data_IF_940262639905
#
_entry.id   IF_940262639905
#
_cell.length_a   1.000
_cell.length_b   1.000
_cell.length_c   1.000
_cell.angle_alpha   90.00
_cell.angle_beta   90.00
_cell.angle_gamma   90.00
#
_symmetry.space_group_name_H-M   'P 1'
#
loop_
_entity.id
_entity.type
_entity.pdbx_description
1 polymer ?
#
# COMPACT_ATOMS: atom_id res chain seq x y z
N UNK A 1 -16.68 36.38 -1.46
CA UNK A 1 -15.16 36.39 -2.19
C UNK A 1 -15.18 35.39 -2.85
N UNK A 2 -14.92 35.39 -4.11
CA UNK A 2 -13.84 34.00 -5.16
C UNK A 2 -12.97 34.57 -5.57
N UNK A 3 -11.92 33.98 -4.71
CA UNK A 3 -10.46 33.74 -5.04
C UNK A 3 -10.50 32.95 -6.11
N UNK A 4 -10.09 33.79 -7.34
CA UNK A 4 -9.19 33.18 -8.50
C UNK A 4 -8.00 32.15 -8.25
N UNK A 5 -7.88 30.89 -7.48
CA UNK A 5 -7.75 29.89 -7.10
C UNK A 5 -6.92 29.97 -9.04
N UNK A 6 -5.45 30.05 -9.04
CA UNK A 6 -5.09 29.65 -10.68
C UNK A 6 -5.05 28.18 -10.61
N UNK A 7 -5.50 28.25 -12.32
CA UNK A 7 -5.43 26.65 -12.76
C UNK A 7 -4.15 25.92 -12.72
N UNK A 8 -3.09 26.46 -12.22
CA UNK A 8 -2.25 26.04 -12.05
C UNK A 8 -2.14 24.82 -10.87
N UNK A 9 -2.79 25.43 -9.47
CA UNK A 9 -2.76 24.61 -8.19
C UNK A 9 -4.23 23.85 -8.49
N UNK A 10 -4.96 23.52 -9.39
CA UNK A 10 -5.06 22.38 -8.90
C UNK A 10 -5.02 21.26 -10.26
N UNK A 11 -4.42 21.82 -11.22
CA UNK A 11 -3.29 20.48 -11.77
C UNK A 11 -2.26 19.86 -10.97
N UNK A 12 -1.52 20.62 -10.34
CA UNK A 12 -0.93 19.99 -9.16
C UNK A 12 -1.07 19.25 -8.21
N UNK A 13 -2.17 19.88 -7.15
CA UNK A 13 -3.09 18.49 -6.61
C UNK A 13 -3.66 17.29 -6.96
N UNK A 14 -3.89 17.45 -8.59
CA UNK A 14 -4.45 16.09 -8.92
C UNK A 14 -3.53 15.19 -9.72
N UNK A 15 -2.28 15.99 -9.92
CA UNK A 15 -1.49 15.30 -10.66
C UNK A 15 -0.32 14.54 -9.20
N UNK A 16 -0.23 15.31 -7.83
CA UNK A 16 -0.22 14.97 -6.18
C UNK A 16 -0.77 13.34 -5.87
N UNK A 17 -2.18 13.31 -6.03
CA UNK A 17 -2.94 12.44 -5.99
C UNK A 17 -2.84 11.24 -6.86
N UNK A 18 -2.31 11.54 -8.09
CA UNK A 18 -2.05 10.38 -9.10
C UNK A 18 -0.26 10.28 -8.53
N UNK A 19 0.53 10.70 -8.50
CA UNK A 19 1.80 10.14 -7.32
C UNK A 19 1.57 9.46 -6.56
N UNK A 20 0.78 9.79 -5.27
CA UNK A 20 0.84 9.14 -3.98
C UNK A 20 -0.41 7.50 -4.91
N UNK A 21 -1.06 8.15 -5.60
CA UNK A 21 -1.73 6.13 -6.16
C UNK A 21 -0.92 5.29 -6.82
N UNK A 22 0.63 5.90 -7.18
CA UNK A 22 1.22 5.06 -8.38
C UNK A 22 2.20 5.15 -6.88
N UNK A 23 2.59 5.70 -6.24
CA UNK A 23 3.91 5.67 -4.91
C UNK A 23 2.78 3.81 -3.48
N UNK A 24 1.48 3.76 -3.70
CA UNK A 24 1.31 3.19 -3.18
C UNK A 24 0.87 1.77 -3.84
N UNK A 25 0.76 1.79 -5.22
CA UNK A 25 0.39 0.48 -6.07
C UNK A 25 1.94 -0.23 -6.53
N UNK A 26 3.01 0.82 -5.88
CA UNK A 26 4.51 -0.12 -6.26
C UNK A 26 5.18 -0.50 -4.50
N UNK A 27 4.30 0.22 -3.53
CA UNK A 27 4.41 -0.37 -2.10
C UNK A 27 3.91 -1.61 -1.86
N UNK A 28 2.59 -1.32 -3.00
CA UNK A 28 1.53 -2.84 -2.66
C UNK A 28 2.13 -4.08 -3.13
N UNK A 29 2.78 -3.95 -4.13
CA UNK A 29 3.30 -5.36 -5.33
C UNK A 29 4.81 -5.52 -4.39
N UNK A 30 5.93 -4.39 -3.66
CA UNK A 30 6.89 -4.63 -2.64
C UNK A 30 6.40 -5.28 -1.29
N UNK A 31 5.16 -5.34 -1.06
CA UNK A 31 5.15 -5.76 0.15
C UNK A 31 4.51 -7.58 -0.09
N UNK A 32 3.86 -7.87 -1.48
CA UNK A 32 3.33 -8.76 -1.73
C UNK A 32 4.48 -9.72 -2.07
N UNK A 33 5.57 -8.91 -2.74
CA UNK A 33 6.50 -9.77 -2.89
C UNK A 33 7.47 -10.55 -1.44
N UNK A 34 7.67 -9.42 -0.54
CA UNK A 34 8.52 -9.62 1.15
C UNK A 34 7.17 -10.33 1.65
N UNK A 35 6.17 -10.61 1.52
CA UNK A 35 4.96 -11.12 2.36
C UNK A 35 5.21 -13.03 1.90
N UNK A 36 5.28 -13.29 0.25
CA UNK A 36 5.41 -14.10 -0.11
C UNK A 36 7.15 -15.06 0.36
N UNK A 37 8.45 -14.06 0.24
CA UNK A 37 9.55 -14.33 0.73
C UNK A 37 9.15 -15.11 2.29
N UNK A 38 8.71 -14.17 3.26
CA UNK A 38 8.43 -14.29 4.81
C UNK A 38 7.57 -15.52 4.75
N UNK A 39 6.63 -15.87 3.89
CA UNK A 39 5.71 -17.05 4.14
C UNK A 39 6.65 -18.08 3.39
N UNK A 40 7.98 -18.17 2.55
CA UNK A 40 8.62 -19.61 2.14
C UNK A 40 9.43 -19.79 2.94
N UNK A 41 10.03 -18.94 4.09
CA UNK A 41 10.71 -18.79 5.02
C UNK A 41 10.71 -19.33 6.32
N UNK A 42 9.42 -19.26 6.47
CA UNK A 42 8.59 -20.50 7.28
C UNK A 42 7.67 -19.34 8.54
N UNK A 43 7.82 -18.10 8.00
CA UNK A 43 7.42 -17.35 9.17
C UNK A 43 5.34 -16.80 9.40
N UNK A 44 4.94 -17.34 10.55
CA UNK A 44 3.54 -17.31 10.32
C UNK A 44 2.81 -16.11 10.24
N UNK A 45 1.80 -16.15 9.25
CA UNK A 45 1.08 -14.99 8.94
C UNK A 45 0.82 -14.32 10.33
N UNK A 46 0.67 -14.76 11.10
CA UNK A 46 0.33 -13.33 12.56
C UNK A 46 1.87 -12.44 12.81
N UNK A 47 3.18 -13.32 12.68
CA UNK A 47 4.27 -12.54 12.20
C UNK A 47 4.54 -11.49 11.78
N UNK A 48 4.26 -11.92 10.26
CA UNK A 48 4.08 -11.51 8.92
C UNK A 48 3.25 -9.92 9.19
N UNK A 49 2.11 -9.90 9.82
CA UNK A 49 1.11 -9.19 10.17
C UNK A 49 1.77 -8.20 11.27
N UNK A 50 2.27 -8.49 12.25
CA UNK A 50 2.91 -7.51 13.27
C UNK A 50 4.22 -6.49 12.78
N UNK A 51 4.83 -7.39 11.97
CA UNK A 51 5.74 -6.64 10.99
C UNK A 51 5.65 -5.70 10.65
N UNK A 52 4.47 -5.68 10.04
CA UNK A 52 3.88 -5.11 8.89
C UNK A 52 2.66 -3.88 9.57
N UNK A 53 2.61 -3.96 10.68
CA UNK A 53 1.82 -3.16 11.49
C UNK A 53 0.21 -3.40 11.21
N UNK A 54 -0.15 -4.36 10.87
CA UNK A 54 -1.46 -4.83 10.82
C UNK A 54 -1.71 -6.17 11.31
N UNK A 55 -2.86 -6.30 11.96
CA UNK A 55 -3.32 -7.66 12.66
C UNK A 55 -3.47 -9.12 11.34
N UNK A 56 -3.29 -9.92 12.46
CA UNK A 56 -3.24 -11.60 11.55
C UNK A 56 -4.45 -11.46 10.88
N UNK A 57 -5.58 -10.99 10.81
CA UNK A 57 -6.93 -11.30 10.30
C UNK A 57 -6.74 -10.27 8.67
N UNK A 58 -6.21 -8.97 8.77
CA UNK A 58 -6.24 -8.30 7.62
C UNK A 58 -5.16 -9.22 6.96
N UNK A 59 -3.76 -9.59 6.98
CA UNK A 59 -3.27 -10.11 6.22
C UNK A 59 -3.31 -11.54 5.53
N UNK A 60 -4.16 -12.10 6.54
CA UNK A 60 -4.47 -13.47 5.97
C UNK A 60 -5.91 -13.17 4.84
N UNK A 61 -6.82 -12.43 5.28
CA UNK A 61 -7.79 -11.50 4.33
C UNK A 61 -7.36 -11.29 2.96
N UNK A 62 -6.12 -10.68 3.00
CA UNK A 62 -5.54 -9.87 2.11
C UNK A 62 -4.58 -10.56 1.33
N UNK A 63 -3.87 -11.68 2.00
CA UNK A 63 -3.04 -12.63 1.18
C UNK A 63 -3.37 -14.30 1.01
N UNK A 64 -4.58 -15.10 1.22
CA UNK A 64 -4.86 -16.21 1.56
C UNK A 64 -4.83 -16.67 0.24
N UNK A 65 -4.61 -15.98 -0.87
CA UNK A 65 -4.40 -16.46 -2.65
C UNK A 65 -3.21 -16.89 -2.63
N UNK A 66 -2.39 -16.09 -2.29
CA UNK A 66 -1.12 -16.57 -2.50
C UNK A 66 -0.12 -17.38 -1.41
N UNK A 67 -0.55 -18.68 -0.85
CA UNK A 67 -0.04 -19.56 -0.51
C UNK A 67 -0.78 -20.59 -1.68
#
# INVERSE_FOLDING_TARGET
MKTAVGADDGDNVLQELVAVAEAKKELARREEIAVRKARNSGLKWGEIGTLLGVTKQTIHRKYRKVG
#
